data_IF_543059592178
#
_entry.id   IF_543059592178
#
_cell.length_a   1.000
_cell.length_b   1.000
_cell.length_c   1.000
_cell.angle_alpha   90.00
_cell.angle_beta   90.00
_cell.angle_gamma   90.00
#
_symmetry.space_group_name_H-M   'P 1'
#
loop_
_entity.id
_entity.type
_entity.pdbx_description
1 polymer ?
#
# COMPACT_ATOMS: atom_id res chain seq x y z
N UNK A 1 9.82 -39.93 20.13
CA UNK A 1 10.55 -40.89 19.43
C UNK A 1 11.53 -40.22 18.17
N UNK A 2 13.04 -40.77 18.60
CA UNK A 2 13.65 -39.81 18.10
C UNK A 2 13.78 -39.22 16.64
N UNK A 3 14.11 -37.82 16.78
CA UNK A 3 14.72 -37.03 15.98
C UNK A 3 16.07 -37.14 15.36
N UNK A 4 16.49 -38.17 14.55
CA UNK A 4 17.17 -38.88 13.43
C UNK A 4 17.70 -37.91 12.69
N UNK A 5 19.14 -37.34 13.34
CA UNK A 5 19.95 -35.91 12.68
C UNK A 5 20.25 -37.13 11.58
N UNK A 6 20.33 -36.82 10.61
CA UNK A 6 21.08 -37.71 9.54
C UNK A 6 22.19 -36.79 9.10
N UNK A 7 23.40 -36.36 9.13
CA UNK A 7 24.54 -35.80 8.89
C UNK A 7 24.75 -35.53 6.70
N UNK A 8 24.89 -34.48 6.51
CA UNK A 8 24.49 -34.29 5.26
C UNK A 8 26.48 -33.63 4.77
N UNK A 9 26.59 -34.78 3.92
CA UNK A 9 27.64 -34.88 3.09
C UNK A 9 27.69 -35.67 1.97
N UNK A 10 27.24 -34.38 1.09
CA UNK A 10 27.75 -35.26 -0.19
C UNK A 10 26.55 -34.32 -1.36
N UNK A 11 27.22 -33.96 -2.61
CA UNK A 11 26.06 -33.39 -3.52
C UNK A 11 25.21 -34.06 -4.24
N UNK A 12 24.09 -33.95 -3.38
CA UNK A 12 22.84 -33.88 -4.48
C UNK A 12 22.13 -33.64 -5.33
N UNK A 13 22.75 -33.30 -6.56
CA UNK A 13 21.38 -33.28 -7.54
C UNK A 13 20.32 -33.47 -7.34
N UNK A 14 19.96 -32.97 -6.28
CA UNK A 14 18.28 -33.23 -5.99
C UNK A 14 17.49 -32.65 -7.73
N UNK A 15 16.93 -34.28 -8.51
CA UNK A 15 15.73 -34.09 -8.85
C UNK A 15 14.30 -33.47 -8.30
N UNK A 16 13.72 -33.05 -9.07
CA UNK A 16 12.80 -31.69 -8.74
C UNK A 16 11.62 -32.90 -7.49
N UNK A 17 12.16 -32.69 -6.49
CA UNK A 17 10.90 -33.43 -5.38
C UNK A 17 10.01 -32.75 -6.09
N UNK A 18 8.80 -33.44 -6.61
CA UNK A 18 7.47 -33.67 -7.17
C UNK A 18 6.85 -33.31 -5.45
N UNK A 19 6.30 -32.34 -5.33
CA UNK A 19 5.75 -32.32 -3.73
C UNK A 19 4.52 -32.72 -4.06
N UNK A 20 3.68 -33.61 -3.41
CA UNK A 20 2.07 -33.81 -3.26
C UNK A 20 1.62 -32.36 -2.46
N UNK A 21 -0.08 -32.79 -3.35
CA UNK A 21 -0.62 -31.38 -3.43
C UNK A 21 -1.19 -30.88 -1.86
N UNK A 22 -0.97 -31.92 -1.63
CA UNK A 22 -1.14 -31.59 0.39
C UNK A 22 0.28 -30.93 0.84
N UNK A 23 0.85 -31.03 0.66
CA UNK A 23 2.05 -30.15 1.01
C UNK A 23 2.62 -29.08 -0.19
N UNK A 24 1.86 -28.88 -0.99
CA UNK A 24 2.12 -28.05 -2.04
C UNK A 24 1.17 -26.80 -1.13
N UNK A 25 -0.19 -27.35 -0.83
CA UNK A 25 -1.06 -26.55 -0.63
C UNK A 25 -0.69 -25.72 1.07
N UNK A 26 -0.14 -27.02 1.99
CA UNK A 26 0.64 -26.53 3.25
C UNK A 26 1.68 -25.32 3.23
N UNK A 27 2.29 -25.21 2.18
CA UNK A 27 3.48 -24.02 1.92
C UNK A 27 3.17 -23.16 0.90
N UNK A 28 2.03 -23.29 0.38
CA UNK A 28 1.02 -22.13 -0.50
C UNK A 28 0.55 -21.30 1.12
N UNK A 29 0.58 -21.75 1.84
CA UNK A 29 -0.52 -21.19 3.25
C UNK A 29 0.52 -20.41 3.78
N UNK A 30 1.88 -20.74 3.83
CA UNK A 30 2.44 -19.85 4.58
C UNK A 30 3.03 -18.53 3.71
N UNK A 31 2.90 -19.00 2.26
CA UNK A 31 3.40 -17.64 1.35
C UNK A 31 2.74 -16.46 1.57
N UNK A 32 3.53 -15.54 2.03
CA UNK A 32 3.06 -14.11 2.22
C UNK A 32 3.34 -13.14 0.65
N UNK A 33 3.45 -13.86 -0.87
CA UNK A 33 4.06 -13.05 -1.48
C UNK A 33 2.76 -12.18 -2.30
N UNK A 34 1.39 -12.66 -1.68
CA UNK A 34 0.31 -11.82 -2.49
C UNK A 34 -0.18 -11.23 -1.22
N UNK A 35 0.12 -11.00 -0.11
CA UNK A 35 -0.40 -10.82 1.17
C UNK A 35 0.32 -8.94 0.71
N UNK A 36 -0.88 -7.85 1.01
CA UNK A 36 -0.18 -6.36 1.27
C UNK A 36 0.42 -6.15 2.00
N UNK A 37 1.27 -5.07 2.10
CA UNK A 37 1.96 -4.82 3.17
C UNK A 37 1.38 -4.57 4.57
N UNK A 38 1.58 -4.47 5.23
CA UNK A 38 0.95 -3.99 6.76
C UNK A 38 0.58 -2.66 6.62
N UNK A 39 1.19 -1.78 6.10
CA UNK A 39 0.93 -0.54 6.09
C UNK A 39 -0.60 -0.04 5.36
N UNK A 40 -0.61 -1.00 3.94
CA UNK A 40 -1.68 -1.17 3.21
C UNK A 40 -2.98 -2.00 3.68
N UNK A 41 -3.19 -2.80 4.54
CA UNK A 41 -3.73 -3.88 5.45
C UNK A 41 -4.15 -3.09 6.52
N UNK A 42 -3.71 -2.36 6.98
CA UNK A 42 -4.56 -1.65 7.93
C UNK A 42 -5.13 -0.35 7.88
N UNK A 43 -4.31 0.32 7.03
CA UNK A 43 -4.89 1.55 6.16
C UNK A 43 -6.67 1.40 5.42
N UNK A 44 -7.49 2.01 6.50
CA UNK A 44 -8.59 2.14 5.46
C UNK A 44 -9.26 2.95 4.21
N UNK A 45 -8.59 3.63 3.84
CA UNK A 45 -7.94 3.34 2.42
C UNK A 45 -7.46 3.39 1.46
N UNK A 46 -6.36 1.63 1.91
CA UNK A 46 -5.38 0.53 1.14
C UNK A 46 -4.71 1.59 0.53
N UNK A 47 -3.91 2.89 1.39
CA UNK A 47 -3.21 3.55 0.23
C UNK A 47 -1.69 3.01 -0.07
N UNK A 48 -1.26 2.88 -1.62
CA UNK A 48 0.13 2.12 -1.95
C UNK A 48 0.70 3.13 -1.48
N UNK A 49 1.85 3.01 0.00
CA UNK A 49 2.66 3.78 0.97
C UNK A 49 4.05 3.47 -0.19
N UNK A 50 3.96 2.15 -0.26
CA UNK A 50 5.09 1.47 -1.21
C UNK A 50 5.15 1.94 -2.63
N UNK A 51 4.62 2.69 -3.18
CA UNK A 51 4.53 3.30 -4.17
C UNK A 51 5.00 4.76 -3.84
N UNK A 52 4.77 5.68 -3.09
CA UNK A 52 4.77 6.66 -2.64
C UNK A 52 6.22 6.95 -2.25
N UNK A 53 6.98 5.93 -1.51
CA UNK A 53 7.67 6.04 -0.61
C UNK A 53 8.97 5.52 -1.79
N UNK A 54 9.20 5.06 -2.82
CA UNK A 54 9.51 5.05 -4.07
C UNK A 54 9.75 6.18 -4.91
N UNK A 55 8.54 7.11 -5.08
CA UNK A 55 8.92 8.27 -5.81
C UNK A 55 9.49 8.97 -4.83
N UNK A 56 9.05 9.34 -3.57
CA UNK A 56 9.61 9.99 -2.26
C UNK A 56 11.15 9.98 -2.41
N UNK A 57 11.54 8.70 -2.63
CA UNK A 57 13.27 8.13 -2.54
C UNK A 57 14.11 9.15 -3.86
N UNK A 58 13.34 9.20 -4.67
CA UNK A 58 13.42 9.67 -5.79
C UNK A 58 13.45 11.46 -5.90
N UNK A 59 13.20 11.90 -4.95
CA UNK A 59 12.91 13.15 -4.75
C UNK A 59 11.24 13.67 -5.61
N UNK A 60 10.50 12.74 -6.07
CA UNK A 60 9.81 12.99 -7.25
C UNK A 60 8.25 13.30 -6.55
N UNK A 61 7.97 14.26 -5.59
CA UNK A 61 7.24 14.52 -4.35
C UNK A 61 5.82 14.64 -5.50
N UNK A 62 5.66 14.81 -6.59
CA UNK A 62 4.50 15.39 -7.29
C UNK A 62 3.83 14.09 -7.67
N UNK A 63 4.28 13.24 -8.20
CA UNK A 63 3.91 11.39 -8.38
C UNK A 63 3.92 10.91 -7.59
N UNK A 64 4.33 11.07 -6.20
CA UNK A 64 3.92 10.71 -5.23
C UNK A 64 3.01 11.14 -4.69
N UNK A 65 2.44 12.44 -4.71
CA UNK A 65 0.78 12.75 -4.29
C UNK A 65 -0.25 12.60 -5.50
N UNK A 66 0.29 12.50 -6.29
CA UNK A 66 -0.46 11.55 -7.42
C UNK A 66 -1.24 10.57 -7.10
N UNK A 67 -0.44 9.52 -6.65
CA UNK A 67 -0.33 8.08 -6.42
C UNK A 67 -1.72 7.94 -4.77
N UNK A 68 -1.46 9.21 -3.87
CA UNK A 68 -2.60 9.34 -2.80
C UNK A 68 -3.87 10.04 -3.72
N UNK A 69 -3.39 11.03 -4.51
CA UNK A 69 -4.67 11.62 -5.10
C UNK A 69 -5.47 10.67 -5.76
N UNK A 70 -4.77 9.32 -6.28
CA UNK A 70 -5.67 8.62 -7.49
C UNK A 70 -6.49 8.17 -6.03
N UNK A 71 -6.77 7.95 -5.26
CA UNK A 71 -7.53 6.94 -4.01
C UNK A 71 -8.71 7.95 -3.26
N UNK A 72 -7.79 9.39 -3.00
CA UNK A 72 -8.29 10.33 -2.30
C UNK A 72 -8.30 11.64 -2.58
N UNK A 73 -9.50 12.48 -2.68
CA UNK A 73 -9.01 13.99 -3.40
C UNK A 73 -8.41 14.86 -2.07
N UNK A 74 -8.71 14.58 -1.07
CA UNK A 74 -8.47 15.34 0.00
C UNK A 74 -7.05 14.65 1.17
N UNK A 75 -5.98 14.94 0.03
CA UNK A 75 -4.50 14.60 0.30
C UNK A 75 -4.14 15.65 1.37
N UNK A 76 -4.58 16.99 1.61
CA UNK A 76 -3.92 17.72 2.43
C UNK A 76 -4.73 17.74 4.07
N UNK A 77 -6.07 17.18 3.85
CA UNK A 77 -6.74 16.72 5.36
C UNK A 77 -6.71 15.60 5.64
N UNK A 78 -6.05 14.98 5.13
CA UNK A 78 -5.48 13.48 5.41
C UNK A 78 -4.41 13.73 6.17
N UNK A 79 -3.47 14.36 5.28
CA UNK A 79 -2.12 14.54 5.83
C UNK A 79 -1.72 15.12 7.28
N UNK A 80 -3.16 16.21 7.55
CA UNK A 80 -3.21 16.85 9.11
C UNK A 80 -3.80 15.97 9.62
N UNK A 81 -4.89 15.12 9.20
CA UNK A 81 -5.69 14.56 10.17
C UNK A 81 -5.52 12.86 10.43
N UNK A 82 -4.81 11.84 9.56
CA UNK A 82 -3.91 10.73 9.67
C UNK A 82 -3.86 10.81 11.29
N UNK A 83 -4.37 9.12 11.46
CA UNK A 83 -4.01 8.97 12.99
C UNK A 83 -2.17 7.80 13.21
N UNK A 84 -2.40 7.63 11.45
CA UNK A 84 -0.72 7.33 11.61
C UNK A 84 -0.66 5.42 12.18
N UNK A 85 -1.36 4.72 11.97
CA UNK A 85 -1.66 3.34 12.89
C UNK A 85 -0.75 2.20 11.44
N UNK A 86 -0.32 2.87 10.23
CA UNK A 86 0.55 2.32 9.61
C UNK A 86 2.13 2.16 10.20
N UNK A 87 2.34 2.95 10.97
CA UNK A 87 3.87 3.21 11.68
C UNK A 87 4.08 1.60 12.31
N UNK A 88 3.25 1.27 13.16
CA UNK A 88 3.12 -0.20 14.04
C UNK A 88 2.55 -1.21 13.18
N UNK A 89 1.98 -1.14 12.51
CA UNK A 89 2.18 -2.32 11.55
C UNK A 89 3.06 -2.55 10.20
N UNK A 90 3.91 -1.63 10.03
CA UNK A 90 5.09 -1.61 9.19
C UNK A 90 6.21 -2.83 9.67
N UNK A 91 6.28 -3.97 8.89
CA UNK A 91 7.27 -4.86 9.14
C UNK A 91 8.43 -5.04 9.39
N UNK A 92 8.93 -3.27 9.56
CA UNK A 92 10.51 -2.67 9.76
C UNK A 92 10.17 -2.11 11.29
N UNK A 93 9.00 -2.29 11.98
CA UNK A 93 9.18 -1.90 12.88
C UNK A 93 9.25 -3.45 13.76
N UNK A 94 9.22 -4.26 13.51
CA UNK A 94 9.93 -5.81 13.65
C UNK A 94 11.21 -5.26 14.33
N UNK A 95 12.13 -4.30 13.41
CA UNK A 95 13.79 -4.38 13.40
C UNK A 95 14.23 -3.37 14.34
N UNK A 96 12.92 -2.13 14.09
CA UNK A 96 13.74 -1.01 14.69
C UNK A 96 12.43 0.03 14.31
N UNK A 97 12.59 0.77 14.13
CA UNK A 97 11.31 1.74 13.73
C UNK A 97 10.78 1.96 12.25
N UNK A 98 9.16 1.79 12.94
CA UNK A 98 8.56 1.76 11.58
C UNK A 98 8.48 3.00 10.19
N UNK A 99 8.30 3.01 9.33
CA UNK A 99 8.43 4.27 8.27
C UNK A 99 7.03 5.13 8.87
N UNK A 100 7.97 6.53 8.87
CA UNK A 100 7.21 7.65 8.71
C UNK A 100 6.05 8.27 7.82
N UNK A 101 5.20 7.19 7.26
CA UNK A 101 3.90 7.92 6.80
C UNK A 101 3.40 8.66 6.56
N UNK A 102 3.14 9.02 7.80
CA UNK A 102 2.39 10.77 8.57
C UNK A 102 3.37 11.57 7.76
N UNK A 103 4.53 11.60 7.83
CA UNK A 103 5.80 12.83 7.61
C UNK A 103 5.85 12.62 6.02
N UNK A 104 5.78 11.39 4.93
CA UNK A 104 5.52 11.04 4.01
C UNK A 104 4.30 12.33 3.46
N UNK A 105 3.08 11.71 3.65
CA UNK A 105 2.18 12.65 3.27
C UNK A 105 1.92 13.69 3.50
N UNK A 106 2.51 14.56 4.48
CA UNK A 106 2.68 15.88 4.47
C UNK A 106 3.89 16.52 3.74
N UNK A 107 5.03 15.57 3.28
CA UNK A 107 5.54 16.63 2.83
C UNK A 107 5.30 16.21 0.82
N UNK A 108 4.56 14.92 0.94
CA UNK A 108 3.52 15.06 -0.57
C UNK A 108 2.54 16.35 -0.92
N UNK A 109 1.85 16.32 0.54
CA UNK A 109 0.96 17.57 0.29
C UNK A 109 1.59 18.97 0.23
N UNK A 110 3.04 19.21 0.75
CA UNK A 110 3.68 20.40 0.79
C UNK A 110 4.36 20.19 -0.87
N UNK A 111 5.03 19.10 -0.97
CA UNK A 111 5.71 19.63 -2.39
C UNK A 111 5.20 18.65 -3.36
N UNK A 112 4.08 18.36 -3.31
CA UNK A 112 3.51 17.62 -4.49
C UNK A 112 2.79 18.30 -5.50
N UNK A 113 2.76 20.15 -5.26
CA UNK A 113 2.33 20.52 -6.14
C UNK A 113 0.35 20.70 -6.11
N UNK A 114 -0.20 21.50 -6.59
CA UNK A 114 -1.60 21.81 -7.05
C UNK A 114 -1.54 20.55 -7.94
N UNK A 115 -2.47 19.45 -7.93
CA UNK A 115 -3.36 19.13 -8.97
C UNK A 115 -3.34 19.35 -10.18
N UNK A 116 -2.30 19.32 -10.99
CA UNK A 116 -3.12 19.84 -12.90
C UNK A 116 -3.62 18.07 -13.14
N UNK A 117 -5.01 18.20 -12.38
CA UNK A 117 -5.75 17.35 -12.57
C UNK A 117 -5.47 16.70 -14.27
N UNK A 118 -5.23 15.68 -14.42
CA UNK A 118 -5.47 15.16 -15.93
C UNK A 118 -6.87 14.84 -16.31
N UNK A 119 -7.47 15.96 -16.82
CA UNK A 119 -8.86 15.80 -17.40
C UNK A 119 -8.43 15.04 -18.44
N UNK A 120 -8.91 13.46 -17.85
CA UNK A 120 -9.11 12.82 -18.72
C UNK A 120 -10.54 13.57 -19.71
N UNK A 121 -10.56 12.97 -20.89
CA UNK A 121 -11.63 13.16 -21.59
C UNK A 121 -12.84 12.44 -21.57
N UNK A 122 -13.45 13.04 -20.18
CA UNK A 122 -14.73 12.30 -19.62
C UNK A 122 -16.11 12.41 -20.61
N UNK A 123 -16.29 11.92 -21.36
CA UNK A 123 -17.15 11.68 -22.21
C UNK A 123 -18.76 12.61 -21.28
N UNK A 124 -19.34 13.62 -21.56
CA UNK A 124 -20.08 14.48 -21.32
C UNK A 124 -21.25 13.29 -21.29
N UNK A 125 -21.80 12.92 -20.18
CA UNK A 125 -22.84 11.91 -19.87
C UNK A 125 -24.06 13.47 -19.71
N UNK A 126 -25.50 12.59 -20.20
CA UNK A 126 -26.66 13.88 -20.32
C UNK A 126 -27.38 13.85 -18.81
N UNK A 127 -26.60 13.27 -17.90
CA UNK A 127 -27.50 12.78 -16.88
C UNK A 127 -27.18 14.29 -15.89
N UNK A 128 -28.35 14.45 -15.01
CA UNK A 128 -28.00 15.50 -13.91
C UNK A 128 -28.01 14.48 -12.63
N UNK A 129 -27.02 15.10 -11.68
CA UNK A 129 -27.11 14.52 -10.60
C UNK A 129 -27.19 15.62 -9.54
N UNK A 130 -27.70 15.06 -8.37
CA UNK A 130 -27.79 16.05 -7.01
C UNK A 130 -27.21 15.32 -6.03
N UNK A 131 -25.99 15.67 -5.20
CA UNK A 131 -26.22 15.86 -4.03
C UNK A 131 -26.05 16.49 -2.91
N UNK A 132 -27.14 15.84 -1.68
CA UNK A 132 -27.56 17.03 -0.98
C UNK A 132 -26.48 16.47 0.56
N UNK A 133 -25.77 17.65 0.86
CA UNK A 133 -25.15 17.92 2.01
C UNK A 133 -24.02 18.87 1.52
N UNK A 134 -23.16 19.38 2.78
CA UNK A 134 -21.86 20.34 2.75
C UNK A 134 -20.53 19.52 3.39
N UNK A 135 -20.47 18.45 4.00
CA UNK A 135 -19.74 17.31 4.44
C UNK A 135 -18.82 16.65 3.60
N UNK A 136 -18.07 16.16 4.37
CA UNK A 136 -16.74 15.43 3.13
C UNK A 136 -17.04 14.59 2.39
N UNK A 137 -18.17 13.51 3.26
CA UNK A 137 -18.75 12.79 2.08
C UNK A 137 -19.32 13.42 1.04
N UNK A 138 -19.98 14.04 0.89
CA UNK A 138 -21.01 14.78 -0.09
C UNK A 138 -19.89 14.88 -1.71
N UNK A 139 -18.90 16.04 -0.43
CA UNK A 139 -17.34 16.81 -1.48
C UNK A 139 -17.17 15.15 -1.98
N UNK A 140 -16.70 14.10 -1.44
CA UNK A 140 -16.29 12.95 -1.77
C UNK A 140 -17.34 12.22 -3.22
N UNK A 141 -18.34 12.50 -2.78
CA UNK A 141 -18.89 12.02 -3.88
C UNK A 141 -19.09 12.34 -5.47
N UNK A 142 -18.80 14.00 -5.27
CA UNK A 142 -18.54 15.06 -6.30
C UNK A 142 -17.09 14.89 -7.23
N UNK A 143 -16.44 14.18 -6.86
CA UNK A 143 -15.17 14.42 -6.89
C UNK A 143 -14.63 12.80 -8.14
#
# INVERSE_FOLDING_TARGET
MEHKDRGFVGKHYLMKQAFGQEELHQREAVCTREDPPGCSAVCPLHLDMRAVCAYAAKGDFAKAAGVIRSVTPFLHLLAKGCPGACKEACALSRVGEGIQVRALEKACALYGGKERGSRFLIPRKNKKVIVGGDDLFALACCW
#
